data_IF_974441303720
#
_entry.id   IF_974441303720
#
_cell.length_a   1.000
_cell.length_b   1.000
_cell.length_c   1.000
_cell.angle_alpha   90.00
_cell.angle_beta   90.00
_cell.angle_gamma   90.00
#
_symmetry.space_group_name_H-M   'P 1'
#
loop_
_entity.id
_entity.type
_entity.pdbx_description
1 polymer ?
#
# COMPACT_ATOMS: atom_id res chain seq x y z
N UNK A 1 -0.65 -14.34 -1.20
CA UNK A 1 -0.03 -13.05 -0.56
C UNK A 1 1.31 -13.05 -0.06
N UNK A 2 1.45 -14.25 1.02
CA UNK A 2 2.95 -14.72 1.67
C UNK A 2 4.16 -14.93 0.28
N UNK A 3 3.38 -15.99 -0.40
CA UNK A 3 4.57 -15.79 -1.10
C UNK A 3 4.86 -14.30 -2.09
N UNK A 4 4.13 -13.64 -2.26
CA UNK A 4 4.34 -12.33 -3.46
C UNK A 4 4.99 -11.29 -1.75
N UNK A 5 4.82 -11.40 -0.82
CA UNK A 5 5.94 -10.23 -0.13
C UNK A 5 6.91 -11.42 0.05
N UNK A 6 7.17 -12.51 0.34
CA UNK A 6 8.40 -13.15 0.28
C UNK A 6 9.50 -13.00 -0.59
N UNK A 7 9.09 -12.97 -1.98
CA UNK A 7 9.82 -12.77 -2.90
C UNK A 7 9.79 -11.26 -3.57
N UNK A 8 9.58 -10.43 -3.41
CA UNK A 8 8.96 -9.14 -3.66
C UNK A 8 10.04 -8.19 -4.10
N UNK A 9 10.50 -7.79 -4.90
CA UNK A 9 11.92 -7.28 -5.05
C UNK A 9 11.60 -6.10 -4.40
N UNK A 10 10.88 -5.16 -3.74
CA UNK A 10 10.50 -3.95 -3.62
C UNK A 10 10.28 -3.92 -2.02
N UNK A 11 10.64 -2.77 -1.61
CA UNK A 11 10.62 -2.49 -0.48
C UNK A 11 9.11 -2.16 0.30
N UNK A 12 8.97 -3.03 1.00
CA UNK A 12 7.52 -3.31 1.72
C UNK A 12 7.28 -2.64 3.26
N UNK A 13 6.72 -1.49 3.63
CA UNK A 13 6.18 -0.84 4.69
C UNK A 13 4.69 -1.49 5.30
N UNK A 14 4.59 -1.23 6.69
CA UNK A 14 3.92 -1.66 6.98
C UNK A 14 3.36 -0.74 8.27
N UNK A 15 1.94 0.28 7.40
CA UNK A 15 1.21 0.98 8.59
C UNK A 15 -0.27 0.37 9.29
N UNK A 16 -0.10 0.20 10.46
CA UNK A 16 -1.08 0.04 11.12
C UNK A 16 -1.72 0.74 12.48
N UNK A 17 -2.70 0.56 13.46
CA UNK A 17 -3.26 1.09 14.53
C UNK A 17 -3.09 0.27 14.78
N UNK A 18 -2.38 -0.91 15.16
CA UNK A 18 -2.28 -2.08 16.13
C UNK A 18 -0.77 -1.79 16.91
N UNK A 19 -0.46 -2.28 18.13
CA UNK A 19 0.69 -1.85 18.93
C UNK A 19 1.78 -2.55 17.56
N UNK A 20 3.13 -2.42 17.41
CA UNK A 20 4.54 -2.76 17.04
C UNK A 20 4.49 -4.41 17.25
N UNK A 21 4.30 -4.61 18.83
CA UNK A 21 4.12 -5.89 18.91
C UNK A 21 3.50 -6.83 18.27
N UNK A 22 2.28 -6.27 18.25
CA UNK A 22 0.54 -7.04 17.32
C UNK A 22 1.21 -6.98 15.88
N UNK A 23 1.88 -6.17 15.31
CA UNK A 23 1.77 -6.17 14.15
C UNK A 23 2.98 -7.20 13.42
N UNK A 24 4.09 -7.43 14.69
CA UNK A 24 4.86 -8.49 14.10
C UNK A 24 4.62 -9.88 14.58
N UNK A 25 3.56 -9.89 15.45
CA UNK A 25 3.13 -11.08 15.78
C UNK A 25 2.09 -11.90 14.85
N UNK A 26 1.48 -10.62 13.92
CA UNK A 26 0.60 -10.99 13.00
C UNK A 26 1.38 -11.42 11.46
N UNK A 27 2.57 -10.45 11.72
CA UNK A 27 3.38 -10.59 10.54
C UNK A 27 4.15 -12.26 10.09
N UNK A 28 4.36 -12.80 11.52
CA UNK A 28 4.84 -14.03 12.03
C UNK A 28 3.70 -14.99 11.36
N UNK A 29 2.94 -15.01 12.55
CA UNK A 29 2.16 -15.60 12.76
C UNK A 29 1.40 -16.28 11.05
N UNK A 30 1.01 -15.16 10.59
CA UNK A 30 -0.29 -15.09 9.69
C UNK A 30 0.45 -15.25 7.60
N UNK A 31 1.88 -14.51 8.03
CA UNK A 31 2.66 -14.34 7.01
C UNK A 31 3.69 -14.77 6.66
N UNK A 32 4.30 -14.98 8.20
CA UNK A 32 5.73 -16.20 7.56
C UNK A 32 6.82 -15.06 7.90
N UNK A 33 6.67 -14.02 8.29
CA UNK A 33 7.56 -12.71 7.62
C UNK A 33 7.64 -12.42 9.51
N UNK A 34 9.37 -12.54 9.42
CA UNK A 34 9.79 -12.34 10.68
C UNK A 34 10.25 -10.75 10.55
N UNK A 35 9.69 -9.83 10.77
CA UNK A 35 10.04 -8.00 11.03
C UNK A 35 9.72 -7.94 12.27
N UNK A 36 10.61 -7.47 13.20
CA UNK A 36 10.72 -7.06 14.27
C UNK A 36 9.60 -5.63 14.81
N UNK A 37 9.07 -5.60 15.78
CA UNK A 37 8.99 -4.20 16.02
C UNK A 37 9.21 -2.98 16.30
N UNK A 38 10.28 -3.14 16.39
CA UNK A 38 11.09 -1.81 15.73
C UNK A 38 11.67 -1.57 15.14
N UNK A 39 11.65 -2.30 13.73
CA UNK A 39 11.82 -2.52 12.24
C UNK A 39 11.42 -1.24 11.86
N UNK A 40 12.43 -0.49 11.01
CA UNK A 40 12.01 0.86 10.28
C UNK A 40 11.30 0.92 9.09
N UNK A 41 10.52 -0.54 8.79
CA UNK A 41 9.48 -1.02 8.22
C UNK A 41 8.16 -1.18 8.95
N UNK A 42 8.17 -0.79 10.26
CA UNK A 42 6.76 -0.98 10.90
C UNK A 42 6.37 0.23 11.39
N UNK A 43 5.46 0.94 11.22
CA UNK A 43 4.27 2.04 11.38
C UNK A 43 3.61 1.71 12.37
N UNK A 44 3.67 1.04 13.43
CA UNK A 44 2.37 1.15 14.30
C UNK A 44 1.75 2.33 15.50
N UNK A 45 0.74 1.24 16.00
CA UNK A 45 0.10 2.51 16.68
C UNK A 45 -0.58 3.98 15.70
N UNK A 46 -1.05 3.85 14.60
CA UNK A 46 -1.54 4.96 14.08
C UNK A 46 -2.86 5.08 13.96
N UNK A 47 -3.29 5.31 15.40
CA UNK A 47 -5.09 5.18 15.58
C UNK A 47 -5.62 6.52 14.81
N UNK A 48 -7.10 6.22 14.80
CA UNK A 48 -7.20 7.43 13.89
C UNK A 48 -7.64 8.59 14.91
N UNK A 49 -7.67 9.75 14.71
CA UNK A 49 -7.83 10.43 13.18
C UNK A 49 -7.24 10.28 12.01
N UNK A 50 -6.84 9.91 10.66
CA UNK A 50 -5.86 9.59 9.85
C UNK A 50 -4.56 10.42 9.79
N UNK A 51 -4.52 11.54 10.64
CA UNK A 51 -3.22 11.95 10.56
C UNK A 51 -2.24 11.35 10.33
N UNK A 52 -1.86 10.72 11.65
CA UNK A 52 -0.68 9.87 11.91
C UNK A 52 -0.95 8.59 11.02
N UNK A 53 -1.40 8.25 10.18
CA UNK A 53 -1.21 7.39 9.28
C UNK A 53 -1.06 8.37 8.09
N UNK A 54 -1.36 9.74 7.75
CA UNK A 54 -0.68 10.26 6.60
C UNK A 54 0.99 11.01 7.02
N UNK A 55 0.89 10.63 8.64
CA UNK A 55 2.36 11.22 8.77
C UNK A 55 3.10 10.21 8.77
N UNK A 56 2.89 9.17 8.72
CA UNK A 56 3.87 7.78 8.26
C UNK A 56 4.05 7.86 6.82
N UNK A 57 2.68 8.55 5.73
CA UNK A 57 3.00 7.74 4.41
C UNK A 57 4.42 8.90 3.72
N UNK A 58 4.16 10.29 5.20
CA UNK A 58 4.90 11.34 4.45
C UNK A 58 6.62 10.90 4.84
N UNK A 59 6.55 10.50 6.05
CA UNK A 59 8.16 9.68 6.83
C UNK A 59 8.78 8.65 5.82
N UNK A 60 7.67 7.44 4.99
CA UNK A 60 8.24 6.74 3.99
C UNK A 60 8.32 7.32 3.13
N UNK A 61 7.58 8.58 2.32
CA UNK A 61 7.91 9.02 1.39
C UNK A 61 9.94 9.79 1.27
N UNK A 62 9.84 10.09 2.13
CA UNK A 62 11.20 10.96 2.78
C UNK A 62 12.17 9.69 2.42
N UNK A 63 11.78 8.39 2.37
CA UNK A 63 13.09 7.56 2.92
C UNK A 63 14.32 7.69 1.16
N UNK A 64 15.42 7.61 1.79
CA UNK A 64 16.21 7.33 0.08
C UNK A 64 15.59 6.62 -0.95
N UNK A 65 15.25 5.73 -0.75
CA UNK A 65 14.69 4.57 -1.78
C UNK A 65 13.18 4.62 -2.66
N UNK A 66 12.78 5.78 -2.10
CA UNK A 66 11.47 6.30 -2.82
C UNK A 66 11.71 7.72 -2.91
N UNK A 67 13.00 8.32 -2.86
CA UNK A 67 13.57 9.65 -3.97
C UNK A 67 14.21 9.22 -5.18
N UNK A 68 14.45 7.36 -5.76
CA UNK A 68 15.19 7.42 -7.06
C UNK A 68 13.98 7.73 -7.74
N UNK A 69 14.96 8.44 -8.57
CA UNK A 69 14.04 8.75 -10.33
C UNK A 69 13.53 7.66 -10.30
N UNK A 70 11.88 7.55 -10.87
CA UNK A 70 11.23 6.71 -11.67
C UNK A 70 11.08 5.68 -10.25
N UNK A 71 10.64 6.21 -8.99
CA UNK A 71 10.19 5.57 -7.86
C UNK A 71 8.57 5.62 -7.98
N UNK A 72 7.93 4.62 -7.89
CA UNK A 72 6.61 4.75 -7.56
C UNK A 72 5.94 3.96 -6.29
N UNK A 73 5.03 4.78 -5.44
CA UNK A 73 4.70 4.54 -4.06
C UNK A 73 3.51 4.45 -4.19
N UNK A 74 3.41 3.40 -3.87
CA UNK A 74 1.73 2.27 -3.29
C UNK A 74 0.77 1.96 -2.02
N UNK A 75 -0.09 2.43 -1.91
CA UNK A 75 -0.56 2.54 -0.35
C UNK A 75 -1.96 1.46 -0.96
N UNK A 76 -2.19 0.82 0.01
CA UNK A 76 -3.01 -0.23 0.24
C UNK A 76 -3.62 -0.41 1.42
N UNK A 77 -5.41 0.25 1.53
CA UNK A 77 -5.54 -0.01 2.67
C UNK A 77 -6.84 -0.53 2.00
N UNK A 78 -7.73 -1.21 2.99
CA UNK A 78 -8.81 -1.82 3.03
C UNK A 78 -10.16 -1.19 3.36
N UNK A 79 -9.67 -0.06 4.09
CA UNK A 79 -10.72 0.72 4.56
C UNK A 79 -11.10 2.52 3.36
N UNK A 80 -12.10 2.67 2.69
CA UNK A 80 -12.26 3.32 1.96
C UNK A 80 -12.13 4.87 2.30
N UNK A 81 -12.69 5.33 3.53
CA UNK A 81 -12.29 6.29 4.36
C UNK A 81 -10.95 7.25 4.99
N UNK A 82 -9.94 5.84 4.82
CA UNK A 82 -8.52 5.95 4.80
C UNK A 82 -8.17 6.92 3.48
N UNK A 83 -8.23 5.74 2.54
CA UNK A 83 -8.07 6.24 1.47
C UNK A 83 -8.76 7.57 0.99
N UNK A 84 -9.62 7.80 1.04
CA UNK A 84 -10.55 9.14 0.82
C UNK A 84 -9.77 10.28 1.02
N UNK A 85 -9.37 10.15 2.54
CA UNK A 85 -8.42 10.85 3.99
C UNK A 85 -7.25 11.49 3.03
N UNK A 86 -6.46 10.14 2.36
CA UNK A 86 -5.49 9.95 2.00
C UNK A 86 -5.65 11.14 0.81
N UNK A 87 -6.58 10.62 -0.45
CA UNK A 87 -6.68 11.00 -1.84
C UNK A 87 -7.27 13.23 -1.12
N UNK A 88 -7.78 13.44 -0.22
CA UNK A 88 -8.36 14.56 0.34
C UNK A 88 -6.93 15.45 0.73
N UNK A 89 -5.88 15.09 1.01
CA UNK A 89 -4.45 15.86 1.26
C UNK A 89 -5.28 16.10 2.39
N UNK A 90 -4.97 15.59 3.64
CA UNK A 90 -4.93 15.54 5.14
C UNK A 90 -3.79 16.37 5.38
N UNK A 91 -3.47 18.04 5.30
CA UNK A 91 -2.86 19.11 5.75
C UNK A 91 -1.24 18.86 4.86
N UNK A 92 -0.91 18.81 4.01
CA UNK A 92 0.17 18.76 2.73
C UNK A 92 0.15 17.72 1.73
N UNK A 93 -0.97 16.77 1.64
CA UNK A 93 -1.07 15.61 0.61
C UNK A 93 -0.31 14.07 1.23
N UNK A 94 -0.56 13.98 0.54
CA UNK A 94 0.35 12.62 0.36
C UNK A 94 1.11 11.92 -1.26
N UNK A 95 0.82 13.14 -2.32
CA UNK A 95 1.69 13.19 -3.10
C UNK A 95 2.90 12.44 -3.00
N UNK A 96 3.84 11.31 -3.58
CA UNK A 96 3.29 10.81 -4.83
C UNK A 96 2.59 9.82 -4.90
N UNK A 97 1.53 9.50 -3.68
CA UNK A 97 1.50 7.56 -3.23
C UNK A 97 -0.26 7.62 -4.38
N UNK A 98 0.36 6.66 -5.31
CA UNK A 98 -0.91 5.60 -6.44
C UNK A 98 -1.57 5.03 -5.06
N UNK A 99 -3.13 5.21 -4.71
CA UNK A 99 -4.02 4.47 -3.51
C UNK A 99 -4.54 3.32 -4.34
N UNK A 100 -4.88 2.34 -3.68
CA UNK A 100 -5.58 0.91 -3.89
C UNK A 100 -6.48 0.65 -2.59
N UNK A 101 -7.78 0.21 -2.55
CA UNK A 101 -8.83 0.02 -2.28
C UNK A 101 -8.77 -1.63 -2.40
N UNK A 102 -8.39 -2.11 -1.10
CA UNK A 102 -8.32 -4.07 -0.69
C UNK A 102 -9.71 -4.33 -0.91
N UNK A 103 -10.33 -5.26 -2.17
CA UNK A 103 -12.10 -5.29 -2.11
C UNK A 103 -11.98 -6.43 -1.82
N UNK A 104 -11.36 -7.15 -0.75
CA UNK A 104 -10.96 -8.74 -0.10
C UNK A 104 -11.49 -8.40 1.84
N UNK A 105 -11.33 -6.93 1.91
CA UNK A 105 -11.46 -6.13 3.51
C UNK A 105 -12.86 -5.71 3.71
N UNK A 106 -12.41 -4.88 4.67
CA UNK A 106 -13.69 -3.62 5.55
C UNK A 106 -14.06 -3.05 4.59
N UNK A 107 -14.66 -3.05 3.35
CA UNK A 107 -15.59 -2.20 2.32
C UNK A 107 -16.77 -2.95 1.98
N UNK A 108 -17.92 -2.10 1.35
CA UNK A 108 -19.32 -2.60 0.66
C UNK A 108 -19.01 -1.88 -0.41
N UNK A 109 -20.21 -2.79 -1.65
CA UNK A 109 -20.12 -2.27 -3.07
C UNK A 109 -19.90 -0.79 -3.07
N UNK A 110 -20.72 -0.41 -2.51
CA UNK A 110 -21.21 0.86 -2.74
C UNK A 110 -19.48 2.30 -2.29
N UNK A 111 -18.83 1.27 -1.51
CA UNK A 111 -17.57 2.08 -1.00
C UNK A 111 -16.20 1.61 -2.25
N UNK A 112 -16.77 0.54 -2.98
CA UNK A 112 -15.88 0.20 -4.20
C UNK A 112 -16.00 1.12 -5.46
N UNK A 113 -17.39 1.28 -5.33
CA UNK A 113 -17.88 2.33 -6.56
C UNK A 113 -17.64 3.76 -6.04
N UNK A 114 -17.83 4.26 -5.13
CA UNK A 114 -17.26 5.26 -4.83
C UNK A 114 -15.19 5.50 -4.88
N UNK A 115 -14.75 4.35 -4.57
CA UNK A 115 -13.74 4.40 -4.88
C UNK A 115 -12.85 4.60 -6.33
N UNK A 116 -13.31 3.95 -7.32
CA UNK A 116 -13.42 4.38 -8.47
C UNK A 116 -14.18 5.33 -8.91
N UNK A 117 -14.91 5.79 -8.60
CA UNK A 117 -15.21 7.43 -8.64
C UNK A 117 -14.43 8.46 -8.58
N UNK A 118 -13.52 8.04 -7.54
CA UNK A 118 -12.44 9.70 -7.08
C UNK A 118 -10.91 9.15 -7.32
N UNK A 119 -11.00 7.48 -8.44
CA UNK A 119 -9.67 8.19 -9.33
C UNK A 119 -8.88 6.93 -7.90
N UNK A 120 -9.57 5.83 -7.23
CA UNK A 120 -8.86 5.27 -6.50
C UNK A 120 -9.20 3.74 -6.88
N UNK A 121 -7.88 3.17 -6.91
CA UNK A 121 -8.11 2.04 -7.95
C UNK A 121 -8.51 0.93 -6.85
N UNK A 122 -9.43 -0.08 -7.36
CA UNK A 122 -10.17 -1.45 -6.13
C UNK A 122 -9.17 -2.15 -6.73
N UNK A 123 -8.84 -3.04 -5.88
CA UNK A 123 -7.36 -4.79 -5.99
C UNK A 123 -8.79 -5.54 -5.54
N UNK A 124 -8.40 -6.90 -6.30
CA UNK A 124 -8.53 -8.29 -5.94
C UNK A 124 -7.34 -8.56 -5.33
N UNK A 125 -7.56 -9.48 -4.19
CA UNK A 125 -6.67 -10.17 -3.52
C UNK A 125 -5.13 -10.45 -4.72
N UNK A 126 -5.42 -11.15 -5.79
CA UNK A 126 -4.85 -11.77 -6.90
C UNK A 126 -3.86 -10.47 -7.35
N UNK A 127 -4.72 -9.55 -7.66
CA UNK A 127 -3.96 -8.31 -8.71
C UNK A 127 -2.81 -7.70 -7.61
N UNK A 128 -3.52 -8.10 -6.17
CA UNK A 128 -2.52 -7.46 -4.96
C UNK A 128 -1.16 -7.63 -4.77
N UNK A 129 -1.23 -9.34 -5.31
CA UNK A 129 -0.22 -10.16 -5.24
C UNK A 129 1.02 -9.92 -6.44
N UNK A 130 0.04 -9.62 -7.41
CA UNK A 130 0.96 -9.46 -8.48
C UNK A 130 1.75 -7.81 -8.30
N UNK A 131 0.75 -7.23 -7.59
CA UNK A 131 1.32 -5.44 -7.61
C UNK A 131 2.52 -6.11 -6.78
N UNK A 132 2.39 -6.01 -5.89
CA UNK A 132 3.74 -6.88 -4.54
C UNK A 132 4.66 -7.13 -5.31
N UNK A 133 4.49 -8.33 -6.20
CA UNK A 133 5.55 -9.43 -6.89
C UNK A 133 6.19 -8.06 -8.34
N UNK A 134 5.46 -7.45 -9.01
CA UNK A 134 6.11 -7.00 -9.85
C UNK A 134 6.13 -5.50 -9.54
N UNK A 135 5.46 -5.10 -8.92
CA UNK A 135 5.43 -3.58 -8.62
C UNK A 135 4.23 -3.31 -9.73
N UNK A 136 3.99 -3.72 -10.31
CA UNK A 136 2.63 -3.63 -11.75
C UNK A 136 1.36 -3.93 -11.98
N UNK A 137 -0.01 -3.76 -12.03
CA UNK A 137 -1.15 -4.86 -11.89
C UNK A 137 -1.51 -4.51 -13.37
N UNK A 138 -1.62 -5.90 -14.15
CA UNK A 138 -2.00 -6.31 -15.28
C UNK A 138 -3.26 -6.24 -15.87
N UNK A 139 -3.35 -5.30 -16.60
CA UNK A 139 -4.91 -5.45 -17.33
C UNK A 139 -6.01 -4.35 -16.41
N UNK A 140 -5.19 -3.31 -15.71
CA UNK A 140 -5.35 -2.01 -14.83
C UNK A 140 -4.27 -1.17 -15.06
N UNK A 141 -4.85 -0.04 -16.07
CA UNK A 141 -4.14 1.33 -16.42
C UNK A 141 -3.55 1.79 -14.95
N UNK A 142 -2.46 1.49 -14.30
CA UNK A 142 -1.99 1.87 -13.63
C UNK A 142 -1.08 2.98 -13.63
N UNK A 143 -0.50 3.04 -15.25
CA UNK A 143 0.49 3.62 -15.49
C UNK A 143 1.84 3.01 -15.27
N UNK A 144 1.96 1.71 -15.21
CA UNK A 144 3.09 0.76 -14.98
C UNK A 144 3.37 -0.68 -15.84
N UNK A 145 1.73 -0.47 -16.86
CA UNK A 145 2.38 -1.95 -17.76
C UNK A 145 3.42 -1.51 -18.20
N UNK A 146 4.08 -2.47 -18.71
CA UNK A 146 5.58 -2.02 -19.94
C UNK A 146 4.89 -2.18 -20.78
N UNK A 147 6.12 -1.40 -21.50
CA UNK A 147 5.80 -0.92 -22.97
C UNK A 147 5.99 -2.68 -23.83
N UNK A 148 5.26 -2.33 -24.96
CA UNK A 148 5.27 -3.53 -25.79
C UNK A 148 7.23 -4.50 -26.25
N UNK A 149 8.03 -3.39 -26.11
CA UNK A 149 9.77 -3.38 -25.97
C UNK A 149 10.06 -4.23 -24.57
N UNK A 150 9.64 -3.72 -23.99
CA UNK A 150 10.02 -3.66 -22.03
C UNK A 150 9.69 -5.74 -22.17
N UNK A 151 8.61 -6.39 -23.12
CA UNK A 151 8.04 -7.90 -22.85
C UNK A 151 8.82 -9.02 -23.84
N UNK A 152 10.17 -8.15 -24.65
CA UNK A 152 10.65 -8.71 -25.64
C UNK A 152 11.75 -8.77 -25.47
N UNK A 153 12.20 -8.37 -24.37
CA UNK A 153 13.78 -8.62 -24.08
C UNK A 153 14.22 -9.36 -23.21
#
# INVERSE_FOLDING_TARGET
MIDALRHSPNPVYFASSKSGALVSRILRDNLGLDVPDDSPRVFAGLLPPNQAKAAALRDIAARPVCQTPGAKLHFIDDRFETLQAMSAGVEGGVAPWKLYLAAWGYNTEEERQAARANGITVLSLEQCCELIKWGVVMGVDDGCEPEADEITR
#
